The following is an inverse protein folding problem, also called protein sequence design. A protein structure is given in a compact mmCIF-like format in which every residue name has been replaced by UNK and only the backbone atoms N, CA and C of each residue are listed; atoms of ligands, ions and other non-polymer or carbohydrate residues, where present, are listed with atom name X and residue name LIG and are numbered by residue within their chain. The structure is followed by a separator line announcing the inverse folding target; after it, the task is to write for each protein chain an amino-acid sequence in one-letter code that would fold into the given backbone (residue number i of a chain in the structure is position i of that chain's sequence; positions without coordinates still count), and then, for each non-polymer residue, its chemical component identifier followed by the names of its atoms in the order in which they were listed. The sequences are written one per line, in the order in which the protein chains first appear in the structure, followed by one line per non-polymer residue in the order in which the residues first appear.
data_IF_947269871448
#
_entry.id   IF_947269871448
#
_cell.length_a   1.000
_cell.length_b   1.000
_cell.length_c   1.000
_cell.angle_alpha   90.00
_cell.angle_beta   90.00
_cell.angle_gamma   90.00
#
_symmetry.space_group_name_H-M   'P 1'
#
loop_
_entity.id
_entity.type
_entity.pdbx_description
1 polymer ?
#
# COMPACT_ATOMS: atom_id res chain seq x y z
N UNK A 1 -17.28 0.56 35.27
CA UNK A 1 -16.54 1.51 34.26
C UNK A 1 -15.50 0.58 33.84
N UNK A 2 -15.49 0.17 32.86
CA UNK A 2 -13.92 -1.01 32.72
C UNK A 2 -13.08 0.09 31.77
N UNK A 3 -11.54 -0.10 32.59
CA UNK A 3 -10.31 0.01 32.14
C UNK A 3 -9.56 -0.83 31.09
N UNK A 4 -9.61 -0.08 29.55
CA UNK A 4 -8.89 -0.30 28.87
C UNK A 4 -7.71 -1.49 28.47
N UNK A 5 -6.85 -1.11 29.56
CA UNK A 5 -6.03 -1.95 30.07
C UNK A 5 -5.82 -3.02 31.09
N UNK A 6 -7.26 -3.06 31.10
CA UNK A 6 -7.83 -4.35 31.98
C UNK A 6 -8.30 -5.98 31.16
N UNK A 7 -8.99 -5.20 30.19
CA UNK A 7 -9.00 -5.87 28.91
C UNK A 7 -8.60 -7.12 28.30
N UNK A 8 -8.81 -8.27 28.38
CA UNK A 8 -8.76 -9.49 27.86
C UNK A 8 -8.88 -9.52 26.20
N UNK A 9 -8.28 -10.27 25.34
CA UNK A 9 -8.51 -10.53 23.72
C UNK A 9 -10.77 -10.96 23.47
N UNK A 10 -10.74 -11.51 24.06
CA UNK A 10 -12.31 -11.88 24.77
C UNK A 10 -13.13 -10.83 24.48
N UNK A 11 -12.95 -9.81 25.85
CA UNK A 11 -13.76 -8.33 25.80
C UNK A 11 -13.13 -7.58 24.80
N UNK A 12 -12.18 -7.23 24.39
CA UNK A 12 -12.04 -6.56 22.97
C UNK A 12 -12.96 -6.79 21.69
N UNK A 13 -12.98 -8.25 21.80
CA UNK A 13 -13.88 -8.90 20.53
C UNK A 13 -15.33 -7.96 20.92
N UNK A 14 -16.19 -7.85 22.24
CA UNK A 14 -17.00 -7.59 22.29
C UNK A 14 -16.84 -6.40 21.84
N UNK A 15 -16.28 -5.15 22.47
CA UNK A 15 -15.91 -3.96 22.47
C UNK A 15 -15.40 -3.63 20.80
N UNK A 16 -15.34 -4.45 19.89
CA UNK A 16 -15.38 -4.74 18.37
C UNK A 16 -16.69 -4.50 17.97
N UNK A 17 -17.23 -4.84 18.58
CA UNK A 17 -18.71 -5.63 18.08
C UNK A 17 -20.20 -5.07 18.34
N UNK A 18 -19.84 -4.55 19.38
CA UNK A 18 -20.41 -2.85 19.95
C UNK A 18 -20.47 -1.83 19.47
N UNK A 19 -19.41 -1.23 18.91
CA UNK A 19 -18.87 -0.04 18.78
C UNK A 19 -18.81 0.28 17.03
N UNK A 20 -19.29 0.66 16.00
CA UNK A 20 -19.67 0.90 14.85
C UNK A 20 -18.52 1.94 14.13
N UNK A 21 -18.31 3.05 15.04
CA UNK A 21 -17.24 3.99 14.86
C UNK A 21 -15.71 3.96 14.90
N UNK A 22 -15.34 3.00 16.07
CA UNK A 22 -14.33 2.24 16.59
C UNK A 22 -14.15 1.49 15.22
N UNK A 23 -14.98 0.96 14.44
CA UNK A 23 -14.53 0.10 13.42
C UNK A 23 -14.22 0.58 12.27
N UNK A 24 -14.77 1.69 12.17
CA UNK A 24 -14.55 2.65 10.61
C UNK A 24 -13.13 3.19 10.95
N UNK A 25 -13.19 3.82 12.55
CA UNK A 25 -11.72 4.94 12.88
C UNK A 25 -10.55 3.70 13.05
N UNK A 26 -10.76 2.48 13.18
CA UNK A 26 -9.72 1.35 13.26
C UNK A 26 -9.16 1.01 11.46
N UNK A 27 -10.25 0.93 10.56
CA UNK A 27 -10.41 0.37 8.76
C UNK A 27 -9.57 1.61 8.26
N UNK A 28 -10.07 2.84 9.09
CA UNK A 28 -9.25 4.45 8.33
C UNK A 28 -8.09 4.55 8.54
N UNK A 29 -7.48 4.39 9.58
CA UNK A 29 -6.01 3.88 10.17
C UNK A 29 -4.94 2.77 9.48
N UNK A 30 -5.76 1.84 9.51
CA UNK A 30 -4.99 0.66 8.27
C UNK A 30 -4.71 1.07 6.90
N UNK A 31 -5.96 1.94 6.22
CA UNK A 31 -5.76 2.18 4.72
C UNK A 31 -4.51 3.51 4.78
N UNK A 32 -5.14 4.39 5.69
CA UNK A 32 -3.91 5.41 6.06
C UNK A 32 -1.84 5.12 5.81
N UNK A 33 -1.99 3.70 6.88
CA UNK A 33 -1.22 3.01 6.79
C UNK A 33 -0.36 2.69 5.49
N UNK A 34 -1.81 2.05 4.89
CA UNK A 34 -1.09 1.22 3.64
C UNK A 34 -1.03 2.34 2.43
N UNK A 35 -1.69 3.19 2.21
CA UNK A 35 -1.20 4.60 1.55
C UNK A 35 0.12 5.48 1.94
N UNK A 36 0.53 5.48 2.98
CA UNK A 36 1.85 5.89 3.38
C UNK A 36 2.64 5.15 2.53
N UNK A 37 2.99 3.75 2.25
CA UNK A 37 3.18 2.66 1.85
C UNK A 37 3.41 2.99 0.22
N UNK A 38 2.23 3.10 -0.36
CA UNK A 38 1.76 2.94 -1.65
C UNK A 38 2.55 4.68 -1.95
N UNK A 39 2.84 5.45 -1.20
CA UNK A 39 2.95 6.76 -1.35
C UNK A 39 4.42 6.79 -1.32
N UNK A 40 5.43 5.91 -0.88
CA UNK A 40 6.89 6.06 -0.68
C UNK A 40 7.39 5.23 -2.20
N UNK A 41 6.19 4.12 -2.55
CA UNK A 41 6.55 3.39 -3.96
C UNK A 41 6.15 4.55 -5.18
N UNK A 42 4.82 5.27 -4.89
CA UNK A 42 5.01 6.32 -5.99
C UNK A 42 5.98 7.24 -6.21
N UNK A 43 6.53 8.13 -5.04
CA UNK A 43 7.48 8.89 -4.90
C UNK A 43 8.80 8.48 -5.66
N UNK A 44 8.87 7.15 -5.35
CA UNK A 44 10.74 6.62 -6.25
C UNK A 44 10.18 6.13 -7.78
N UNK A 45 8.40 6.28 -8.10
CA UNK A 45 8.24 6.33 -9.32
C UNK A 45 7.76 7.62 -10.42
N UNK A 46 7.90 8.76 -9.15
CA UNK A 46 7.31 10.43 -10.33
C UNK A 46 8.30 10.61 -10.77
N UNK A 47 9.37 10.39 -11.43
CA UNK A 47 10.18 10.69 -12.24
C UNK A 47 10.38 10.71 -13.85
N UNK A 48 9.48 9.22 -13.83
CA UNK A 48 8.86 8.50 -15.06
C UNK A 48 7.42 8.04 -15.10
N UNK A 49 6.35 8.82 -14.71
CA UNK A 49 5.05 8.89 -14.92
C UNK A 49 4.95 9.96 -15.18
N UNK A 50 3.77 9.91 -16.35
CA UNK A 50 3.07 11.20 -16.46
C UNK A 50 2.10 11.61 -15.76
N UNK A 51 1.42 10.55 -15.10
CA UNK A 51 -0.06 10.21 -14.51
C UNK A 51 -0.27 9.30 -13.65
N UNK A 52 -0.67 9.79 -12.64
CA UNK A 52 -1.02 8.24 -12.00
C UNK A 52 -2.71 8.61 -10.81
N UNK A 53 -3.20 7.45 -10.53
CA UNK A 53 -4.08 7.09 -9.66
C UNK A 53 -3.93 6.04 -9.01
N UNK A 54 -3.76 6.07 -7.53
CA UNK A 54 -4.16 4.91 -6.91
C UNK A 54 -4.63 4.97 -5.19
N UNK A 55 -5.62 4.24 -5.12
CA UNK A 55 -6.36 4.44 -3.53
C UNK A 55 -7.29 3.03 -3.44
N UNK A 56 -7.93 3.03 -2.06
CA UNK A 56 -8.54 2.22 -2.06
C UNK A 56 -10.14 2.74 -2.40
N UNK A 57 -10.98 1.82 -3.17
CA UNK A 57 -12.21 2.65 -3.93
C UNK A 57 -12.17 3.20 -4.88
N UNK A 58 -11.10 2.87 -5.79
CA UNK A 58 -10.50 3.48 -6.79
C UNK A 58 -10.12 2.54 -8.73
N UNK A 59 -10.27 3.15 -9.49
CA UNK A 59 -9.88 2.50 -10.47
C UNK A 59 -8.63 3.10 -10.56
N UNK A 60 -7.58 2.34 -10.03
CA UNK A 60 -6.46 2.71 -10.31
C UNK A 60 -5.65 2.34 -10.91
N UNK A 61 -4.50 3.14 -11.75
CA UNK A 61 -3.80 3.49 -12.64
C UNK A 61 -2.27 3.81 -12.63
N UNK A 62 -1.53 3.68 -13.64
CA UNK A 62 -0.31 4.69 -13.73
C UNK A 62 -0.27 4.88 -15.47
N UNK A 63 0.34 6.11 -16.18
CA UNK A 63 1.17 6.21 -17.34
C UNK A 63 2.35 6.51 -17.34
N UNK A 64 2.70 5.70 -17.67
CA UNK A 64 4.29 5.93 -17.99
C UNK A 64 4.88 6.82 -18.87
N UNK A 65 5.95 7.93 -18.38
CA UNK A 65 6.75 8.78 -19.56
C UNK A 65 7.63 7.92 -20.36
N UNK A 66 8.94 7.25 -19.97
CA UNK A 66 9.76 6.29 -19.89
C UNK A 66 9.85 5.34 -19.85
N UNK A 67 9.62 4.11 -20.90
CA UNK A 67 9.55 3.02 -20.45
C UNK A 67 10.93 2.54 -19.78
N UNK A 68 11.75 3.11 -20.11
CA UNK A 68 13.33 2.92 -19.51
C UNK A 68 13.83 3.02 -18.50
N UNK A 69 13.26 4.19 -18.48
CA UNK A 69 14.02 4.47 -16.93
C UNK A 69 13.47 4.15 -15.75
N UNK A 70 11.50 3.87 -16.25
CA UNK A 70 10.38 2.76 -15.64
C UNK A 70 11.20 1.83 -14.98
N UNK A 71 11.62 0.70 -15.65
CA UNK A 71 12.35 -0.29 -15.44
C UNK A 71 13.41 -0.18 -14.88
N UNK A 72 14.06 0.64 -14.85
CA UNK A 72 15.47 0.66 -13.79
C UNK A 72 14.52 1.35 -12.45
N UNK A 73 13.61 2.12 -12.39
CA UNK A 73 13.12 2.59 -11.12
C UNK A 73 12.72 1.67 -9.92
N UNK A 74 11.79 0.83 -10.77
CA UNK A 74 10.68 0.24 -10.89
C UNK A 74 11.80 -1.38 -9.63
N UNK A 75 12.95 -1.57 -10.55
CA UNK A 75 13.37 -2.45 -9.98
C UNK A 75 14.61 -1.95 -8.23
N UNK A 76 14.38 -0.92 -8.88
CA UNK A 76 15.48 -0.53 -7.15
C UNK A 76 13.96 -0.62 -6.05
N UNK A 77 12.54 0.09 -6.51
CA UNK A 77 11.65 -0.10 -5.37
C UNK A 77 11.66 -1.56 -5.03
N UNK A 78 11.65 -2.25 -6.34
CA UNK A 78 11.47 -3.91 -6.05
C UNK A 78 12.81 -4.32 -5.14
N UNK A 79 14.28 -3.57 -4.86
CA UNK A 79 15.09 -4.36 -4.26
C UNK A 79 14.88 -3.86 -2.87
N UNK A 80 14.02 -2.93 -2.05
CA UNK A 80 13.38 -2.50 -0.84
C UNK A 80 12.28 -2.91 -0.31
N UNK A 81 11.19 -2.91 -1.44
CA UNK A 81 10.10 -3.23 -0.58
C UNK A 81 9.93 -4.81 -1.25
N UNK A 82 10.48 -5.41 -2.33
CA UNK A 82 9.78 -6.96 -2.45
C UNK A 82 8.43 -6.61 -2.96
N UNK A 83 8.10 -5.53 -3.80
CA UNK A 83 6.91 -5.09 -4.41
C UNK A 83 6.59 -6.06 -5.53
N UNK A 84 6.87 -6.30 -6.23
CA UNK A 84 6.70 -7.54 -7.23
C UNK A 84 6.94 -9.54 -6.81
N UNK A 85 6.30 -9.81 -7.11
CA UNK A 85 6.39 -11.07 -7.24
C UNK A 85 7.78 -11.37 -7.79
N UNK A 86 8.62 -12.45 -7.26
CA UNK A 86 10.01 -13.79 -7.70
C UNK A 86 9.60 -13.82 -9.37
N UNK A 87 7.79 -14.19 -9.80
CA UNK A 87 7.96 -14.03 -10.95
C UNK A 87 8.17 -13.09 -11.60
N UNK A 88 6.86 -11.83 -11.44
CA UNK A 88 6.99 -10.38 -12.32
C UNK A 88 8.44 -10.14 -12.21
N UNK A 89 9.31 -10.01 -11.51
CA UNK A 89 10.99 -9.67 -12.03
C UNK A 89 11.95 -10.38 -12.50
N UNK A 90 11.79 -11.32 -13.41
CA UNK A 90 12.12 -12.32 -14.69
C UNK A 90 12.36 -11.05 -15.45
N UNK A 91 10.71 -10.83 -16.06
CA UNK A 91 10.36 -10.52 -17.42
C UNK A 91 11.21 -8.51 -16.90
N UNK A 92 10.69 -8.10 -16.09
CA UNK A 92 11.49 -6.92 -15.18
C UNK A 92 13.82 -6.78 -15.66
N UNK A 93 13.82 -7.79 -14.87
CA UNK A 93 15.42 -8.06 -15.25
C UNK A 93 15.62 -8.51 -16.87
N UNK A 94 15.02 -8.95 -17.13
CA UNK A 94 15.39 -9.54 -18.52
C UNK A 94 14.95 -8.44 -19.49
N UNK A 95 13.74 -7.35 -19.25
CA UNK A 95 14.14 -6.02 -19.89
C UNK A 95 15.24 -4.57 -19.99
N UNK A 96 15.28 -4.77 -18.37
CA UNK A 96 16.74 -4.15 -17.90
C UNK A 96 17.76 -4.49 -19.06
N UNK A 97 18.20 -6.24 -18.96
CA UNK A 97 19.17 -6.71 -19.71
C UNK A 97 19.24 -6.14 -21.73
N UNK A 98 18.49 -5.73 -22.01
CA UNK A 98 17.73 -5.93 -23.52
C UNK A 98 18.32 -4.52 -23.42
N UNK A 99 17.76 -3.11 -22.62
CA UNK A 99 17.79 -1.65 -22.67
C UNK A 99 19.85 -1.25 -22.35
N UNK A 100 20.15 -2.17 -21.56
CA UNK A 100 21.51 -2.20 -21.42
C UNK A 100 22.29 -2.57 -22.55
N UNK A 101 21.71 -3.55 -23.72
CA UNK A 101 22.41 -4.09 -25.31
C UNK A 101 22.33 -2.68 -25.58
N UNK A 102 20.48 -2.57 -25.62
CA UNK A 102 20.52 -1.72 -26.95
C UNK A 102 21.35 0.08 -26.65
N UNK A 103 21.85 -0.03 -25.44
CA UNK A 103 22.50 1.42 -25.43
C UNK A 103 24.23 1.18 -25.87
N UNK A 104 24.68 -0.08 -25.84
CA UNK A 104 25.79 -0.73 -26.61
C UNK A 104 25.47 -0.93 -28.22
N UNK A 105 24.13 -0.54 -28.76
CA UNK A 105 24.19 -0.45 -29.85
C UNK A 105 24.05 0.53 -30.75
N UNK A 106 24.80 0.96 -32.42
CA UNK A 106 24.10 1.90 -32.91
C UNK A 106 22.67 2.01 -33.51
N UNK A 107 22.50 2.87 -33.65
CA UNK A 107 20.75 3.29 -33.89
C UNK A 107 20.42 2.69 -35.36
N UNK A 108 21.56 3.26 -36.05
CA UNK A 108 21.26 2.56 -37.46
C UNK A 108 21.69 1.07 -37.38
N UNK A 109 21.43 0.17 -36.47
CA UNK A 109 21.63 -1.49 -35.95
C UNK A 109 19.90 -1.40 -36.59
N UNK A 110 19.87 -2.54 -37.89
CA UNK A 110 18.64 -3.14 -38.17
C UNK A 110 18.11 -3.95 -37.01
N UNK A 111 18.79 -4.23 -36.00
CA UNK A 111 18.30 -4.36 -34.53
C UNK A 111 17.47 -3.75 -33.51
N UNK A 112 17.79 -2.51 -33.85
CA UNK A 112 17.39 -2.00 -32.98
C UNK A 112 15.85 -1.69 -32.28
N UNK A 113 15.39 -1.50 -33.70
CA UNK A 113 14.05 -1.09 -33.73
C UNK A 113 13.40 -2.53 -32.96
N UNK A 114 13.84 -3.79 -33.38
CA UNK A 114 13.47 -5.23 -32.50
C UNK A 114 13.22 -4.60 -31.75
N UNK A 115 14.90 -4.14 -31.20
CA UNK A 115 15.04 -4.33 -29.58
C UNK A 115 14.09 -3.36 -28.59
N UNK A 116 13.87 -2.46 -29.49
CA UNK A 116 12.73 -0.91 -28.66
C UNK A 116 11.61 -1.85 -28.71
N UNK A 117 11.23 -2.22 -29.43
CA UNK A 117 9.14 -2.85 -29.76
C UNK A 117 9.44 -3.79 -28.87
N UNK A 118 10.60 -4.79 -28.62
CA UNK A 118 10.55 -5.96 -27.21
C UNK A 118 10.86 -5.40 -26.12
N UNK A 119 11.65 -4.05 -26.06
CA UNK A 119 11.14 -3.55 -24.68
C UNK A 119 10.15 -2.75 -24.08
N UNK A 120 9.68 -2.15 -25.15
CA UNK A 120 8.30 -1.25 -25.10
C UNK A 120 7.18 -2.63 -24.69
N UNK A 121 7.26 -3.80 -25.35
CA UNK A 121 6.02 -4.85 -25.03
C UNK A 121 6.21 -5.32 -23.51
N UNK A 122 7.44 -5.24 -22.86
CA UNK A 122 7.76 -5.97 -21.87
C UNK A 122 7.28 -4.34 -20.57
N UNK A 123 7.55 -3.30 -20.69
CA UNK A 123 7.05 -2.16 -20.18
C UNK A 123 5.42 -2.18 -19.99
N UNK A 124 4.76 -2.58 -20.85
CA UNK A 124 3.27 -2.68 -21.13
C UNK A 124 2.91 -4.13 -19.97
N UNK A 125 3.77 -4.94 -20.30
CA UNK A 125 3.28 -6.12 -19.30
C UNK A 125 3.76 -5.91 -17.75
N UNK A 126 4.80 -5.18 -17.48
CA UNK A 126 5.12 -4.75 -16.54
C UNK A 126 4.35 -3.94 -15.65
N UNK A 127 3.85 -2.75 -16.69
CA UNK A 127 2.48 -1.80 -16.25
C UNK A 127 1.36 -2.33 -15.79
N UNK A 128 1.22 -3.43 -16.01
CA UNK A 128 -0.44 -4.22 -15.93
C UNK A 128 -0.03 -5.02 -14.35
N UNK A 129 1.20 -5.43 -14.43
CA UNK A 129 1.71 -6.14 -12.77
C UNK A 129 1.98 -5.29 -11.95
N UNK A 130 2.63 -3.91 -11.97
CA UNK A 130 2.11 -2.94 -10.99
C UNK A 130 0.73 -2.38 -10.39
N UNK A 131 0.00 -2.60 -11.84
CA UNK A 131 -1.55 -1.83 -11.72
C UNK A 131 -2.13 -3.10 -10.71
N UNK A 132 -1.97 -4.50 -10.79
CA UNK A 132 -2.20 -5.38 -10.31
C UNK A 132 -1.92 -5.62 -8.82
N UNK A 133 -0.28 -5.48 -8.47
CA UNK A 133 0.04 -5.18 -6.59
C UNK A 133 -0.26 -3.79 -6.08
N UNK A 134 -0.73 -2.56 -6.96
CA UNK A 134 -1.50 -1.77 -6.41
C UNK A 134 -2.97 -2.01 -6.02
N UNK A 135 -3.61 -2.44 -7.00
CA UNK A 135 -4.73 -3.35 -6.58
C UNK A 135 -4.93 -3.77 -5.28
N UNK A 136 -3.90 -5.14 -5.25
CA UNK A 136 -4.19 -6.00 -4.04
C UNK A 136 -3.62 -5.10 -2.69
N UNK A 137 -3.03 -4.26 -2.91
CA UNK A 137 -2.68 -3.21 -1.79
C UNK A 137 -3.84 -2.03 -1.08
N UNK A 138 -4.33 -2.36 -2.19
CA UNK A 138 -5.93 -1.08 -2.18
C UNK A 138 -6.67 -2.21 -2.04
N UNK A 139 -7.41 -3.28 -1.97
CA UNK A 139 -8.01 -4.71 -1.41
C UNK A 139 -8.92 -4.29 -0.26
N UNK A 140 -10.47 -3.98 -0.67
CA UNK A 140 -11.43 -3.74 0.79
C UNK A 140 -10.80 -4.81 2.14
N UNK A 141 -10.28 -4.00 2.83
CA UNK A 141 -9.65 -4.82 4.33
C UNK A 141 -10.97 -5.90 4.85
N UNK A 142 -10.44 -6.70 4.91
CA UNK A 142 -11.32 -8.21 5.60
C UNK A 142 -11.60 -7.46 7.14
N UNK A 143 -12.73 -8.12 7.69
CA UNK A 143 -13.08 -7.91 8.93
C UNK A 143 -12.51 -8.52 10.06
N UNK A 144 -12.06 -9.84 9.07
CA UNK A 144 -10.82 -10.96 10.35
C UNK A 144 -9.74 -9.61 10.92
N UNK A 145 -8.61 -8.93 9.83
CA UNK A 145 -7.75 -8.39 9.43
C UNK A 145 -7.92 -7.11 10.23
N UNK A 146 -8.81 -6.77 10.38
CA UNK A 146 -9.07 -5.36 11.13
C UNK A 146 -9.07 -5.48 13.00
N UNK A 147 -9.87 -6.80 12.92
CA UNK A 147 -10.42 -7.33 14.02
C UNK A 147 -9.01 -7.53 14.73
N UNK A 148 -8.26 -8.00 14.09
CA UNK A 148 -6.64 -8.47 14.85
C UNK A 148 -5.97 -7.29 14.85
N UNK A 149 -5.86 -6.14 13.95
CA UNK A 149 -5.12 -5.13 13.57
C UNK A 149 -5.86 -4.67 15.33
N UNK A 150 -7.02 -3.84 15.07
CA UNK A 150 -7.66 -3.42 16.22
C UNK A 150 -6.90 -4.04 17.79
N UNK A 151 -6.89 -5.34 17.83
CA UNK A 151 -6.34 -5.88 19.35
C UNK A 151 -4.62 -6.11 19.55
N UNK A 152 -4.31 -6.42 18.10
CA UNK A 152 -2.84 -6.46 18.43
C UNK A 152 -1.76 -5.04 17.98
N UNK A 153 -2.60 -3.80 17.82
CA UNK A 153 -1.79 -2.82 17.39
C UNK A 153 -3.04 -1.33 17.70
N UNK A 154 -4.06 -1.53 17.67
CA UNK A 154 -4.81 -0.19 17.54
C UNK A 154 -5.08 0.09 18.94
N UNK A 155 -5.56 -0.61 19.72
CA UNK A 155 -5.34 -0.69 21.43
C UNK A 155 -4.66 -0.31 21.84
N UNK A 156 -3.08 -0.13 22.01
CA UNK A 156 -1.77 -0.06 22.27
C UNK A 156 -1.37 1.45 21.82
N UNK A 157 -1.46 1.88 20.49
CA UNK A 157 -1.38 2.61 19.47
C UNK A 157 -2.21 3.90 20.25
N UNK A 158 -3.48 4.00 20.03
CA UNK A 158 -4.82 5.21 19.69
C UNK A 158 -5.61 5.09 21.27
N UNK A 159 -5.58 3.56 21.91
CA UNK A 159 -6.64 3.85 23.59
C UNK A 159 -6.07 3.95 24.64
N UNK A 160 -6.22 4.66 25.31
CA UNK A 160 -5.56 4.74 27.08
C UNK A 160 -6.50 5.20 27.54
N UNK A 161 -6.15 4.81 29.09
CA UNK A 161 -7.26 4.84 30.11
C UNK A 161 -7.41 6.76 30.35
N UNK A 162 -6.73 7.68 30.26
CA UNK A 162 -7.00 8.34 30.63
C UNK A 162 -7.82 9.48 29.21
N UNK A 163 -7.64 9.24 28.06
CA UNK A 163 -8.26 10.12 27.18
C UNK A 163 -9.72 8.68 27.13
N UNK A 164 -10.25 7.38 27.43
CA UNK A 164 -11.14 6.62 27.32
C UNK A 164 -11.72 6.18 28.32
N UNK A 165 -12.86 5.27 28.09
CA UNK A 165 -13.66 3.96 29.28
C UNK A 165 -14.32 3.41 28.63
N UNK A 166 -14.59 2.44 29.03
CA UNK A 166 -15.79 1.48 28.57
C UNK A 166 -16.43 1.30 29.59
N UNK A 167 -17.93 1.28 29.08
CA UNK A 167 -19.02 0.83 30.07
C UNK A 167 -19.06 -0.36 30.44
N UNK A 168 -20.65 -0.67 31.06
CA UNK A 168 -20.76 -2.28 31.54
C UNK A 168 -21.25 -2.61 30.22
N UNK A 169 -21.68 -2.33 29.19
CA UNK A 169 -22.10 -2.54 27.97
C UNK A 169 -21.27 -2.67 27.06
N UNK A 170 -19.89 -2.54 27.17
CA UNK A 170 -18.52 -2.31 26.35
C UNK A 170 -18.69 -1.59 25.49
N UNK A 171 -19.51 -0.46 25.63
CA UNK A 171 -19.65 1.02 24.51
C UNK A 171 -18.40 1.44 25.15
N UNK A 172 -17.17 1.95 23.88
CA UNK A 172 -16.42 2.95 24.00
C UNK A 172 -16.72 4.11 24.16
N UNK A 173 -16.04 5.22 25.44
CA UNK A 173 -16.34 6.69 25.11
C UNK A 173 -15.17 7.43 25.20
N UNK A 174 -15.80 8.67 24.29
CA UNK A 174 -14.35 9.61 24.88
C UNK A 174 -14.43 10.58 25.75
N UNK A 175 -13.69 10.94 26.80
CA UNK A 175 -14.04 12.02 28.14
C UNK A 175 -14.00 13.24 27.41
N UNK A 176 -15.09 14.21 27.94
CA UNK A 176 -14.63 15.02 27.53
C UNK A 176 -14.14 16.27 28.72
N UNK A 177 -12.89 16.48 28.43
CA UNK A 177 -11.75 16.94 29.33
C UNK A 177 -12.23 18.73 29.29
N UNK A 178 -13.22 19.05 30.08
CA UNK A 178 -13.33 20.61 29.55
C UNK A 178 -11.85 21.24 30.49
N UNK A 179 -11.19 21.99 30.22
CA UNK A 179 -10.08 23.20 30.18
C UNK A 179 -11.20 24.13 30.22
N UNK A 180 -11.23 24.76 31.62
CA UNK A 180 -11.45 25.62 32.38
C UNK A 180 -10.00 26.73 31.90
N UNK A 181 -10.02 27.69 30.95
CA UNK A 181 -9.17 28.44 30.72
C UNK A 181 -9.33 29.96 31.60
#
# INVERSE_FOLDING_TARGET
MKKIADLNKEELKIVWEKNSQLRDDVRKTCEENDMYWIGEILDCLNGVLTDWSVGFYNDNYIKIKDGHEFLYKLNSVCKESSFLSKEDLKPLEYGITLIDKLYCMDSDNKRYDMLETKINNIVERIEEKVIEEFNKMTEPLGEEYLLENFIEFYVDAYLNDDEFYIDNEYVLYEKIIKSYA
#
